data_IF_375878025188
#
_entry.id   IF_375878025188
#
_cell.length_a   1.000
_cell.length_b   1.000
_cell.length_c   1.000
_cell.angle_alpha   90.00
_cell.angle_beta   90.00
_cell.angle_gamma   90.00
#
_symmetry.space_group_name_H-M   'P 1'
#
loop_
_entity.id
_entity.type
_entity.pdbx_description
1 polymer ?
#
# COMPACT_ATOMS: atom_id res chain seq x y z
N UNK A 1 38.77 -2.84 -26.76
CA UNK A 1 37.38 -2.74 -27.82
C UNK A 1 36.14 -2.15 -26.23
N UNK A 2 35.83 -1.34 -27.04
CA UNK A 2 34.65 -0.51 -25.97
C UNK A 2 33.00 -1.85 -26.13
N UNK A 3 32.45 -1.84 -24.69
CA UNK A 3 31.29 -2.67 -24.70
C UNK A 3 30.50 -2.72 -25.63
N UNK A 4 30.17 -1.55 -26.51
CA UNK A 4 29.18 -1.09 -27.66
C UNK A 4 29.47 -2.06 -28.72
N UNK A 5 30.96 -2.19 -29.20
CA UNK A 5 31.52 -2.89 -30.14
C UNK A 5 31.06 -4.37 -30.06
N UNK A 6 31.78 -4.89 -29.05
CA UNK A 6 31.10 -6.32 -28.28
C UNK A 6 29.82 -6.73 -28.71
N UNK A 7 28.94 -5.78 -27.93
CA UNK A 7 27.37 -6.00 -28.50
C UNK A 7 26.98 -5.93 -29.96
N UNK A 8 27.90 -4.94 -31.08
CA UNK A 8 27.34 -5.13 -31.82
C UNK A 8 27.72 -6.26 -32.62
N UNK A 9 28.62 -7.43 -31.98
CA UNK A 9 28.75 -8.55 -32.46
C UNK A 9 27.39 -9.45 -32.57
N UNK A 10 26.75 -9.59 -31.00
CA UNK A 10 26.01 -10.24 -31.17
C UNK A 10 24.45 -10.12 -31.93
N UNK A 11 24.30 -9.32 -32.37
CA UNK A 11 23.12 -8.78 -32.82
C UNK A 11 23.03 -8.12 -34.47
N UNK A 12 21.51 -8.58 -34.98
CA UNK A 12 21.45 -7.90 -36.24
C UNK A 12 21.35 -6.73 -36.74
N UNK A 13 21.77 -6.07 -37.91
CA UNK A 13 21.13 -4.48 -38.07
C UNK A 13 20.15 -3.85 -37.54
N UNK A 14 19.42 -4.58 -37.24
CA UNK A 14 18.32 -3.43 -36.98
C UNK A 14 18.18 -3.60 -35.45
N UNK A 15 18.63 -4.52 -34.26
CA UNK A 15 18.84 -4.62 -33.36
C UNK A 15 20.06 -4.13 -33.24
N UNK A 16 20.65 -3.79 -33.79
CA UNK A 16 22.31 -3.15 -33.01
C UNK A 16 21.64 -1.73 -33.08
N UNK A 17 21.13 -0.69 -34.03
CA UNK A 17 20.45 0.02 -34.17
C UNK A 17 19.59 0.71 -32.74
N UNK A 18 18.91 -0.31 -32.24
CA UNK A 18 18.24 0.26 -30.82
C UNK A 18 18.68 0.12 -29.87
N UNK A 19 20.03 -0.73 -29.72
CA UNK A 19 20.82 -1.52 -28.64
C UNK A 19 21.71 0.20 -28.80
N UNK A 20 22.14 0.52 -29.84
CA UNK A 20 23.24 1.66 -29.79
C UNK A 20 22.21 2.90 -28.52
N UNK A 21 20.77 3.47 -29.75
CA UNK A 21 20.08 4.13 -28.73
C UNK A 21 19.70 4.09 -27.44
N UNK A 22 19.10 2.59 -27.06
CA UNK A 22 19.15 2.74 -25.78
C UNK A 22 20.28 2.50 -24.99
N UNK A 23 21.00 2.19 -25.17
CA UNK A 23 22.78 2.65 -24.29
C UNK A 23 22.83 4.02 -24.06
N UNK A 24 22.90 4.90 -25.02
CA UNK A 24 23.35 6.06 -25.24
C UNK A 24 21.98 6.96 -24.17
N UNK A 25 20.73 6.69 -24.13
CA UNK A 25 19.76 6.85 -23.08
C UNK A 25 20.29 6.43 -22.07
N UNK A 26 20.84 5.52 -21.65
CA UNK A 26 20.80 4.78 -20.47
C UNK A 26 22.53 5.74 -19.91
N UNK A 27 22.98 6.13 -20.71
CA UNK A 27 24.26 6.65 -20.49
C UNK A 27 23.72 8.02 -19.55
N UNK A 28 23.05 8.71 -20.33
CA UNK A 28 22.47 10.07 -19.95
C UNK A 28 21.69 10.12 -19.30
N UNK A 29 20.63 8.83 -18.52
CA UNK A 29 19.27 9.35 -17.78
C UNK A 29 19.41 8.20 -16.91
N UNK A 30 20.51 7.01 -17.21
CA UNK A 30 20.10 6.07 -16.12
C UNK A 30 18.83 5.52 -16.05
N UNK A 31 17.81 5.58 -17.37
CA UNK A 31 16.72 4.92 -17.72
C UNK A 31 16.06 5.47 -18.52
N UNK A 32 15.08 4.26 -19.88
CA UNK A 32 14.56 4.53 -20.96
C UNK A 32 13.72 4.35 -20.74
N UNK A 33 12.75 5.20 -21.84
CA UNK A 33 11.37 4.60 -22.10
C UNK A 33 11.42 3.44 -23.61
N UNK A 34 11.46 2.38 -23.53
CA UNK A 34 11.36 1.65 -25.08
C UNK A 34 10.25 2.17 -25.81
N UNK A 35 9.26 2.62 -25.57
CA UNK A 35 8.49 3.34 -26.72
C UNK A 35 8.60 4.08 -27.41
N UNK A 36 9.54 5.01 -26.97
CA UNK A 36 9.74 6.36 -27.01
C UNK A 36 11.28 6.38 -27.64
N UNK A 37 11.93 4.88 -28.01
CA UNK A 37 13.37 4.93 -28.78
C UNK A 37 12.74 4.71 -30.33
N UNK A 38 13.42 5.56 -30.89
CA UNK A 38 13.05 5.41 -32.52
C UNK A 38 13.76 4.47 -32.90
N UNK A 39 13.03 3.38 -33.37
CA UNK A 39 14.01 2.28 -34.36
C UNK A 39 12.39 1.78 -34.60
N UNK A 40 13.46 0.78 -36.22
CA UNK A 40 12.04 0.13 -36.66
C UNK A 40 11.41 -1.02 -36.11
N UNK A 41 12.37 -1.57 -35.06
CA UNK A 41 11.38 -2.58 -34.54
C UNK A 41 10.48 -2.65 -33.71
N UNK A 42 9.40 -3.31 -33.53
CA UNK A 42 8.08 -3.73 -32.90
C UNK A 42 8.50 -3.45 -31.49
N UNK A 43 7.50 -3.20 -30.43
CA UNK A 43 7.55 -3.12 -28.99
C UNK A 43 8.03 -4.31 -28.24
N UNK A 44 7.32 -5.31 -29.07
CA UNK A 44 7.70 -6.98 -28.13
C UNK A 44 9.11 -7.34 -28.92
N UNK A 45 9.65 -7.18 -29.63
CA UNK A 45 10.92 -7.29 -30.16
C UNK A 45 11.71 -6.42 -29.47
N UNK A 46 11.46 -5.16 -29.05
CA UNK A 46 12.45 -4.35 -27.94
C UNK A 46 12.20 -4.83 -26.96
N UNK A 47 11.16 -5.87 -26.26
CA UNK A 47 11.17 -6.16 -25.02
C UNK A 47 11.80 -7.20 -24.92
N UNK A 48 12.24 -8.34 -26.31
CA UNK A 48 12.40 -9.54 -25.93
C UNK A 48 14.54 -9.57 -26.21
N UNK A 49 14.46 -8.34 -26.59
CA UNK A 49 16.10 -7.52 -26.53
C UNK A 49 16.49 -7.35 -25.52
N UNK A 50 15.70 -6.51 -24.57
CA UNK A 50 16.48 -6.03 -23.16
C UNK A 50 16.04 -7.27 -22.02
N UNK A 51 15.57 -8.16 -22.43
CA UNK A 51 15.09 -9.54 -21.86
C UNK A 51 16.49 -10.26 -21.77
N UNK A 52 17.07 -10.65 -22.99
CA UNK A 52 18.50 -11.42 -23.52
C UNK A 52 19.50 -10.47 -23.14
N UNK A 53 19.32 -8.86 -22.85
CA UNK A 53 20.46 -8.17 -22.28
C UNK A 53 20.48 -8.64 -20.94
N UNK A 54 19.39 -8.47 -20.31
CA UNK A 54 19.36 -9.10 -18.60
C UNK A 54 19.97 -10.09 -18.05
N UNK A 55 19.53 -11.32 -19.04
CA UNK A 55 19.96 -13.25 -18.81
C UNK A 55 21.49 -12.87 -18.84
N UNK A 56 21.95 -12.29 -20.07
CA UNK A 56 23.23 -12.02 -20.42
C UNK A 56 24.29 -11.49 -19.33
N UNK A 57 23.30 -11.22 -18.08
CA UNK A 57 24.25 -9.72 -17.39
C UNK A 57 24.89 -8.75 -18.13
N UNK A 58 24.66 -8.57 -19.61
CA UNK A 58 25.02 -6.82 -20.56
C UNK A 58 24.32 -5.44 -20.27
N UNK A 59 23.25 -5.98 -19.06
CA UNK A 59 22.98 -5.00 -18.60
C UNK A 59 22.44 -5.12 -17.11
N UNK A 60 22.46 -4.33 -16.16
CA UNK A 60 22.10 -4.64 -14.90
C UNK A 60 21.10 -3.58 -14.36
N UNK A 61 19.64 -3.50 -14.16
CA UNK A 61 18.55 -2.79 -13.62
C UNK A 61 17.00 -3.66 -13.62
N UNK A 62 16.24 -2.53 -13.37
CA UNK A 62 14.49 -3.21 -13.38
C UNK A 62 14.35 -2.30 -14.83
N UNK A 63 13.38 -3.75 -15.15
CA UNK A 63 12.91 -3.76 -16.18
C UNK A 63 10.88 -3.79 -15.87
N UNK A 64 10.17 -2.79 -16.47
CA UNK A 64 9.08 -2.66 -16.40
C UNK A 64 8.15 -2.89 -17.59
N UNK A 65 8.07 -3.94 -18.16
CA UNK A 65 7.14 -4.21 -19.79
C UNK A 65 6.27 -3.69 -19.92
N UNK A 66 5.23 -3.89 -18.58
CA UNK A 66 3.72 -3.34 -18.86
C UNK A 66 3.51 -1.65 -18.69
N UNK A 67 4.61 -0.67 -18.21
CA UNK A 67 5.10 0.32 -18.00
C UNK A 67 6.06 1.09 -19.70
N UNK A 68 6.66 0.21 -19.69
CA UNK A 68 7.50 0.03 -20.87
C UNK A 68 8.47 0.72 -20.63
N UNK A 69 9.45 1.08 -19.31
CA UNK A 69 10.26 1.50 -18.81
C UNK A 69 11.73 0.79 -18.22
N UNK A 70 12.81 0.91 -18.89
CA UNK A 70 13.80 0.05 -18.01
C UNK A 70 14.63 1.11 -17.12
N UNK A 71 14.79 0.58 -15.53
CA UNK A 71 16.27 1.74 -15.00
C UNK A 71 17.12 0.96 -14.99
N UNK A 72 18.40 1.13 -15.30
CA UNK A 72 19.87 1.10 -15.21
C UNK A 72 19.88 1.09 -13.65
N UNK A 73 20.30 0.05 -12.89
CA UNK A 73 20.40 0.24 -11.34
C UNK A 73 22.17 -1.00 -11.34
N UNK A 74 22.99 -0.71 -10.56
CA UNK A 74 23.54 -0.90 -10.21
C UNK A 74 23.87 -2.67 -9.40
N UNK A 75 24.32 -3.64 -9.93
CA UNK A 75 23.69 -4.98 -8.67
C UNK A 75 24.30 -4.79 -7.31
N UNK A 76 24.64 -4.43 -6.93
CA UNK A 76 25.39 -3.77 -5.64
C UNK A 76 24.35 -3.05 -4.94
N UNK A 77 23.63 -1.82 -5.32
CA UNK A 77 22.42 -1.37 -5.10
C UNK A 77 21.15 -1.86 -4.97
N UNK A 78 20.95 -3.29 -5.73
CA UNK A 78 19.96 -3.59 -6.04
C UNK A 78 19.99 -4.71 -4.39
N UNK A 79 21.21 -5.05 -4.55
CA UNK A 79 21.29 -6.24 -2.94
C UNK A 79 21.20 -5.37 -2.06
N UNK A 80 21.68 -3.80 -1.89
CA UNK A 80 21.44 -3.16 -1.10
C UNK A 80 19.86 -2.83 -0.51
N UNK A 81 19.04 -2.38 -1.74
CA UNK A 81 17.80 -2.08 -1.39
C UNK A 81 17.36 -3.33 -1.04
N UNK A 82 17.47 -4.92 -1.48
CA UNK A 82 16.55 -6.20 -0.67
C UNK A 82 17.20 -5.99 0.77
N UNK A 83 18.08 -6.06 0.81
CA UNK A 83 18.72 -6.27 2.62
C UNK A 83 18.61 -5.52 3.46
N UNK A 84 18.18 -3.77 2.94
CA UNK A 84 17.77 -3.07 4.08
C UNK A 84 16.06 -2.98 4.30
N UNK A 85 15.93 -3.50 3.40
CA UNK A 85 13.93 -3.45 3.43
C UNK A 85 13.86 -5.20 4.15
N UNK A 86 14.75 -6.29 4.14
CA UNK A 86 14.53 -7.20 5.04
C UNK A 86 15.20 -7.31 6.44
N UNK A 87 15.71 -5.83 6.38
CA UNK A 87 16.55 -5.81 8.11
C UNK A 87 15.42 -4.85 8.67
N UNK A 88 15.04 -3.93 7.88
CA UNK A 88 14.79 -2.96 8.80
C UNK A 88 13.58 -2.36 8.50
N UNK A 89 12.86 -3.11 7.49
CA UNK A 89 11.93 -2.99 6.53
C UNK A 89 11.63 -1.48 5.70
N UNK A 90 12.18 -0.30 5.85
CA UNK A 90 12.77 0.49 4.85
C UNK A 90 14.11 0.98 4.59
N UNK A 91 13.55 1.53 3.29
CA UNK A 91 15.04 2.20 2.79
C UNK A 91 14.73 3.62 2.03
N UNK A 92 15.75 4.42 2.09
CA UNK A 92 16.16 5.49 1.92
C UNK A 92 16.32 6.23 0.22
N UNK A 93 15.15 6.61 -0.06
CA UNK A 93 14.46 6.77 -1.52
C UNK A 93 15.39 7.99 -2.04
N UNK A 94 15.91 8.69 -1.41
CA UNK A 94 16.71 10.03 -1.36
C UNK A 94 17.53 10.11 -2.43
N UNK A 95 18.32 9.48 -2.36
CA UNK A 95 19.37 9.16 -3.42
C UNK A 95 18.55 8.52 -4.73
N UNK A 96 17.48 7.82 -4.63
CA UNK A 96 17.22 7.03 -6.25
C UNK A 96 15.99 8.39 -6.37
N UNK A 97 15.50 8.90 -5.90
CA UNK A 97 14.61 10.37 -6.59
C UNK A 97 15.74 11.36 -7.21
N UNK A 98 17.18 11.50 -6.37
CA UNK A 98 18.04 12.47 -7.36
C UNK A 98 18.54 12.02 -8.55
N UNK A 99 18.88 10.72 -8.96
CA UNK A 99 19.10 10.00 -9.54
C UNK A 99 17.74 9.42 -11.01
N UNK A 100 16.77 9.45 -10.30
CA UNK A 100 15.60 9.54 -11.63
C UNK A 100 14.90 10.68 -11.03
N UNK A 101 14.86 11.49 -12.24
CA UNK A 101 13.55 12.56 -11.95
C UNK A 101 12.48 12.19 -12.74
N UNK A 102 11.80 11.41 -12.00
CA UNK A 102 10.55 10.37 -12.60
C UNK A 102 9.48 10.81 -11.45
N UNK A 103 8.43 10.18 -11.86
CA UNK A 103 7.49 10.31 -10.67
C UNK A 103 7.33 9.21 -9.90
N UNK A 104 6.85 9.56 -8.47
CA UNK A 104 6.36 9.03 -7.29
C UNK A 104 5.96 7.49 -7.82
N UNK A 105 4.63 7.56 -8.49
CA UNK A 105 3.98 6.82 -9.37
C UNK A 105 5.17 5.67 -9.72
N UNK A 106 5.97 6.41 -11.23
CA UNK A 106 6.52 5.09 -11.68
C UNK A 106 8.02 4.69 -10.39
N UNK A 107 8.89 5.21 -9.73
CA UNK A 107 9.74 4.94 -8.48
C UNK A 107 8.73 3.88 -7.37
N UNK A 108 7.86 4.46 -7.27
CA UNK A 108 7.02 2.86 -6.35
C UNK A 108 6.79 1.74 -7.08
N UNK A 109 6.55 1.81 -8.66
CA UNK A 109 6.53 0.80 -9.52
C UNK A 109 7.99 -0.11 -9.53
N UNK A 110 8.79 0.80 -8.98
CA UNK A 110 10.23 -0.09 -9.48
C UNK A 110 10.76 -0.56 -7.86
N UNK A 111 10.21 0.09 -7.16
CA UNK A 111 10.84 -0.40 -5.66
C UNK A 111 10.16 -1.60 -5.20
N UNK A 112 8.49 -2.05 -6.04
CA UNK A 112 7.48 -2.70 -5.51
C UNK A 112 8.25 -3.77 -6.10
N UNK A 113 9.63 -4.21 -7.30
CA UNK A 113 9.65 -5.37 -7.79
C UNK A 113 10.81 -5.89 -6.29
N UNK A 114 10.93 -5.15 -5.49
CA UNK A 114 11.72 -5.94 -4.30
C UNK A 114 10.89 -6.04 -3.35
N UNK A 115 9.64 -5.68 -3.39
CA UNK A 115 8.61 -6.28 -1.80
C UNK A 115 7.62 -5.18 -2.17
N UNK A 116 5.96 -5.65 -1.96
CA UNK A 116 4.99 -5.14 -1.78
C UNK A 116 5.34 -4.29 -0.50
N UNK A 117 4.91 -2.87 -0.65
CA UNK A 117 5.18 -1.84 -0.06
C UNK A 117 4.79 -0.06 -0.37
N UNK A 118 5.17 0.62 0.35
CA UNK A 118 4.41 2.41 0.32
C UNK A 118 5.91 2.90 0.38
N UNK A 119 5.34 4.14 -0.54
CA UNK A 119 6.29 5.19 -1.02
C UNK A 119 5.68 6.52 0.35
N UNK A 120 7.07 7.01 1.22
CA UNK A 120 7.12 7.96 1.99
C UNK A 120 7.61 9.15 1.10
N UNK A 121 8.01 10.00 2.28
CA UNK A 121 8.83 11.47 1.70
C UNK A 121 10.17 10.60 1.54
N UNK A 122 10.45 10.54 2.66
CA UNK A 122 11.44 10.05 2.90
C UNK A 122 12.09 8.79 2.65
N UNK A 123 11.40 7.33 2.71
CA UNK A 123 11.68 6.42 2.63
C UNK A 123 10.35 5.48 2.09
N UNK A 124 10.98 4.20 1.31
CA UNK A 124 9.93 3.31 1.06
C UNK A 124 9.76 2.03 1.99
N UNK A 125 8.67 2.47 2.63
CA UNK A 125 8.33 1.04 3.90
C UNK A 125 7.73 -0.29 2.92
N UNK A 126 8.71 -1.30 3.66
CA UNK A 126 8.01 -2.85 3.31
C UNK A 126 6.64 -2.57 4.12
N UNK A 127 5.34 -3.43 3.28
CA UNK A 127 4.14 -3.46 3.70
C UNK A 127 4.26 -3.90 5.40
N UNK A 128 5.21 -5.19 4.98
CA UNK A 128 5.02 -5.92 6.62
C UNK A 128 5.80 -4.92 7.99
N UNK A 129 6.85 -3.95 7.72
CA UNK A 129 6.71 -3.11 8.16
C UNK A 129 5.79 -2.31 8.58
N UNK A 130 5.23 -1.34 7.85
CA UNK A 130 3.87 -1.01 8.03
C UNK A 130 2.71 -1.49 9.15
N UNK A 131 2.31 -2.72 8.65
CA UNK A 131 1.46 -3.11 9.20
C UNK A 131 2.10 -3.61 11.12
N UNK A 132 2.99 -3.89 10.98
CA UNK A 132 3.66 -4.64 12.42
C UNK A 132 4.07 -3.10 13.07
N UNK A 133 4.17 -1.93 12.71
CA UNK A 133 3.96 -0.95 13.51
C UNK A 133 2.88 -0.63 13.63
N UNK A 134 1.83 -0.43 12.61
CA UNK A 134 0.64 0.20 13.11
C UNK A 134 -0.07 -0.98 14.53
N UNK A 135 0.22 -2.58 14.19
CA UNK A 135 -0.34 -3.17 15.18
C UNK A 135 0.26 -2.62 16.40
N UNK A 136 1.55 -2.76 16.71
CA UNK A 136 1.88 -2.40 17.85
C UNK A 136 1.71 -1.20 18.38
N UNK A 137 1.42 -0.23 17.53
CA UNK A 137 1.00 1.33 18.12
C UNK A 137 -0.56 1.01 18.33
N UNK A 138 -1.45 0.20 18.14
CA UNK A 138 -2.69 -0.01 18.04
C UNK A 138 -2.82 -1.02 19.48
N UNK A 139 -1.83 -1.51 19.76
CA UNK A 139 -1.82 -2.78 20.92
C UNK A 139 -1.54 -1.75 22.23
N UNK A 140 -1.00 -0.67 21.96
CA UNK A 140 -0.22 -0.02 23.09
C UNK A 140 -1.14 1.12 23.37
N UNK A 141 -2.00 1.34 22.82
CA UNK A 141 -3.03 2.47 23.10
C UNK A 141 -4.11 2.02 23.29
N UNK A 142 -4.60 2.79 24.56
CA UNK A 142 -5.84 2.17 25.41
C UNK A 142 -7.01 2.96 25.13
N UNK A 143 -6.79 4.06 24.36
CA UNK A 143 -8.26 4.82 24.37
C UNK A 143 -8.62 5.01 22.72
N UNK A 144 -7.56 5.92 22.43
CA UNK A 144 -7.96 6.72 21.06
C UNK A 144 -6.64 7.07 20.24
N UNK A 145 -6.49 6.32 19.17
CA UNK A 145 -5.65 6.45 18.06
C UNK A 145 -6.07 6.80 16.94
N UNK A 146 -5.52 8.22 16.42
CA UNK A 146 -5.53 8.56 15.80
C UNK A 146 -4.69 8.39 14.02
N UNK A 147 -5.36 8.17 13.26
CA UNK A 147 -3.96 7.92 11.67
C UNK A 147 -3.15 8.85 11.61
N UNK A 148 -3.88 10.22 11.80
CA UNK A 148 -2.89 10.93 11.16
C UNK A 148 -1.55 10.98 11.72
N UNK A 149 -1.40 10.53 13.31
CA UNK A 149 0.12 10.87 13.35
C UNK A 149 1.17 9.63 13.09
N UNK A 150 0.63 8.54 12.58
CA UNK A 150 1.14 7.60 11.73
C UNK A 150 1.79 8.01 10.16
N UNK A 151 0.32 8.71 9.64
CA UNK A 151 0.42 9.41 8.33
C UNK A 151 1.48 9.90 8.45
N UNK A 152 1.52 11.08 9.49
CA UNK A 152 2.78 12.71 9.14
C UNK A 152 4.26 11.98 9.32
N UNK A 153 4.42 10.95 10.71
CA UNK A 153 5.41 10.39 10.71
C UNK A 153 6.27 9.39 9.66
N UNK A 154 5.54 8.38 8.69
CA UNK A 154 5.71 8.42 7.88
C UNK A 154 5.75 8.65 6.45
N UNK A 155 4.68 9.85 7.00
CA UNK A 155 4.74 10.56 5.06
C UNK A 155 3.74 10.01 4.00
N UNK A 156 2.94 9.18 5.09
CA UNK A 156 2.48 7.79 3.74
C UNK A 156 0.83 8.22 3.63
N UNK A 157 -0.23 8.30 3.07
CA UNK A 157 -1.66 8.92 3.19
C UNK A 157 -2.44 8.00 3.90
N UNK A 158 -3.80 8.66 4.82
CA UNK A 158 -4.12 8.27 5.87
C UNK A 158 -5.06 7.15 5.30
N UNK A 159 -5.64 6.96 4.18
CA UNK A 159 -6.05 6.39 3.51
C UNK A 159 -5.42 4.67 3.26
N UNK A 160 -3.90 4.87 3.36
CA UNK A 160 -2.99 3.70 2.83
C UNK A 160 -3.47 2.71 4.84
N UNK A 161 -3.14 3.81 5.66
CA UNK A 161 -3.35 3.39 6.95
C UNK A 161 -4.75 2.88 7.38
N UNK A 162 -5.35 3.70 7.04
CA UNK A 162 -6.85 3.38 7.19
C UNK A 162 -7.34 1.93 6.62
N UNK A 163 -6.81 1.41 5.58
CA UNK A 163 -6.88 0.24 4.68
C UNK A 163 -6.17 -0.93 5.76
N UNK A 164 -5.11 -0.93 6.31
CA UNK A 164 -4.22 -1.68 6.95
C UNK A 164 -5.05 -1.93 8.64
N UNK A 165 -5.10 -0.37 9.18
CA UNK A 165 -6.39 -0.90 10.24
C UNK A 165 -7.41 -2.04 9.94
N UNK A 166 -8.16 -1.60 8.84
CA UNK A 166 -9.42 -2.50 8.70
C UNK A 166 -9.02 -4.19 8.42
N UNK A 167 -7.81 -4.17 7.79
CA UNK A 167 -7.41 -5.28 8.12
C UNK A 167 -6.86 -6.01 9.25
N UNK A 168 -6.22 -5.42 10.03
CA UNK A 168 -6.28 -5.59 11.70
C UNK A 168 -6.80 -6.05 12.26
N UNK A 169 -8.49 -4.90 12.43
CA UNK A 169 -9.56 -5.24 12.63
C UNK A 169 -10.34 -7.16 12.37
N UNK A 170 -10.53 -7.18 10.84
CA UNK A 170 -11.30 -7.69 10.09
C UNK A 170 -10.17 -9.16 10.73
N UNK A 171 -9.30 -9.33 10.73
CA UNK A 171 -8.39 -10.43 11.05
C UNK A 171 -8.32 -10.84 12.54
N UNK A 172 -9.27 -9.64 13.58
CA UNK A 172 -8.89 -10.29 14.63
C UNK A 172 -7.73 -9.98 15.18
N UNK A 173 -6.49 -9.31 14.48
CA UNK A 173 -5.95 -8.91 15.24
C UNK A 173 -5.13 -8.17 16.13
N UNK A 174 -6.31 -7.12 16.38
CA UNK A 174 -6.42 -5.78 17.02
C UNK A 174 -8.29 -5.86 17.25
N UNK A 175 -8.66 -5.61 18.20
CA UNK A 175 -10.47 -5.36 18.42
C UNK A 175 -10.18 -3.70 18.86
N UNK A 176 -11.06 -3.35 18.17
CA UNK A 176 -12.14 -1.90 18.11
C UNK A 176 -12.84 -1.57 16.85
N UNK A 177 -12.89 -0.14 16.77
CA UNK A 177 -13.78 0.48 15.82
C UNK A 177 -13.28 1.69 15.27
N UNK A 178 -13.72 2.16 14.03
CA UNK A 178 -13.33 2.78 12.88
C UNK A 178 -14.00 3.55 12.97
N UNK A 179 -13.97 5.13 12.87
CA UNK A 179 -14.96 6.14 12.45
C UNK A 179 -13.97 7.01 12.44
N UNK A 180 -14.48 7.86 11.04
CA UNK A 180 -13.54 8.62 10.19
C UNK A 180 -12.29 8.24 10.32
N UNK A 181 -11.36 9.09 10.72
CA UNK A 181 -9.62 8.85 10.90
C UNK A 181 -9.06 8.27 11.97
N UNK A 182 -9.86 8.09 12.93
CA UNK A 182 -9.94 7.70 14.13
C UNK A 182 -10.02 5.78 14.46
N UNK A 183 -9.31 5.46 15.55
CA UNK A 183 -9.20 4.18 15.90
C UNK A 183 -10.05 3.82 17.31
N UNK A 184 -10.90 3.55 17.78
CA UNK A 184 -11.66 3.67 19.21
C UNK A 184 -11.06 2.31 19.65
N UNK A 185 -9.96 2.05 20.52
CA UNK A 185 -9.72 0.55 20.83
C UNK A 185 -10.40 0.13 21.89
N UNK A 186 -10.32 1.09 22.99
CA UNK A 186 -10.90 0.13 24.25
C UNK A 186 -12.70 -0.08 24.20
N UNK A 187 -12.84 -0.80 24.85
CA UNK A 187 -14.38 -1.41 24.75
C UNK A 187 -15.57 -0.61 25.33
N UNK A 188 -15.03 0.24 26.42
CA UNK A 188 -16.21 1.44 26.72
C UNK A 188 -16.42 2.80 25.62
N UNK A 189 -14.84 2.93 24.90
CA UNK A 189 -15.47 4.10 24.02
C UNK A 189 -15.89 3.49 22.73
N UNK A 190 -15.48 2.23 22.75
CA UNK A 190 -16.48 1.38 21.14
C UNK A 190 -18.04 1.74 21.52
N UNK A 191 -18.63 1.09 22.99
CA UNK A 191 -19.78 1.31 23.60
C UNK A 191 -20.74 2.11 22.98
N UNK A 192 -19.62 3.70 24.15
CA UNK A 192 -20.49 4.65 23.66
C UNK A 192 -20.14 5.00 22.02
N UNK A 193 -19.38 5.11 21.50
CA UNK A 193 -19.47 5.37 20.13
C UNK A 193 -20.69 4.66 19.13
N UNK A 194 -20.83 3.21 19.33
CA UNK A 194 -22.42 2.65 19.03
C UNK A 194 -23.74 3.09 19.37
N UNK A 195 -23.55 3.24 20.93
CA UNK A 195 -24.36 4.35 21.14
C UNK A 195 -25.11 5.46 20.69
N UNK A 196 -24.05 5.97 20.46
CA UNK A 196 -24.08 7.35 19.85
C UNK A 196 -24.44 7.68 18.01
N UNK A 197 -23.83 6.35 17.88
CA UNK A 197 -25.09 6.21 16.33
C UNK A 197 -26.01 5.59 16.16
N UNK A 198 -26.42 4.53 17.37
CA UNK A 198 -27.91 4.44 17.62
C UNK A 198 -29.02 5.40 17.67
N UNK A 199 -28.29 6.45 18.76
CA UNK A 199 -28.89 7.70 18.85
C UNK A 199 -29.02 8.94 17.65
N UNK A 200 -28.16 8.83 17.08
CA UNK A 200 -28.23 9.85 15.99
C UNK A 200 -29.12 9.21 14.78
N UNK A 201 -28.98 7.92 14.43
CA UNK A 201 -30.29 7.35 13.54
C UNK A 201 -31.39 7.21 14.08
N UNK A 202 -31.77 7.04 15.46
CA UNK A 202 -32.70 7.31 16.47
C UNK A 202 -33.92 8.59 15.57
N UNK A 203 -33.08 9.50 15.39
CA UNK A 203 -33.71 10.70 14.93
C UNK A 203 -34.15 10.43 13.55
N UNK A 204 -34.05 9.66 12.58
CA UNK A 204 -35.07 9.47 11.35
C UNK A 204 -35.54 7.84 11.17
N UNK A 205 -35.11 7.17 12.09
CA UNK A 205 -35.63 5.62 12.38
C UNK A 205 -35.75 5.17 13.64
N UNK A 206 -36.79 4.35 14.06
CA UNK A 206 -37.34 3.27 15.26
C UNK A 206 -36.58 2.10 15.17
N UNK A 207 -36.13 1.76 14.25
CA UNK A 207 -35.66 0.29 13.85
C UNK A 207 -34.41 0.70 12.75
N UNK A 208 -33.01 -0.17 13.36
CA UNK A 208 -31.64 0.17 12.75
C UNK A 208 -31.15 -1.46 12.41
N UNK A 209 -30.58 -1.63 11.76
CA UNK A 209 -30.09 -2.85 11.22
C UNK A 209 -28.77 -2.76 11.78
N UNK A 210 -27.99 -3.92 12.25
CA UNK A 210 -26.61 -4.58 12.81
C UNK A 210 -25.60 -4.07 11.66
N UNK A 211 -26.01 -4.23 10.04
CA UNK A 211 -24.99 -3.50 8.81
C UNK A 211 -25.14 -2.33 8.88
N UNK A 212 -25.96 -1.46 8.90
CA UNK A 212 -25.83 -0.02 9.06
C UNK A 212 -25.33 0.50 10.26
N UNK A 213 -25.42 -0.03 11.02
CA UNK A 213 -24.36 0.23 12.35
C UNK A 213 -22.92 -0.15 11.98
N UNK A 214 -22.37 -1.10 11.74
CA UNK A 214 -21.19 -1.64 11.44
C UNK A 214 -20.62 -1.06 10.11
N UNK A 215 -21.51 -0.78 9.62
CA UNK A 215 -21.17 0.59 8.10
C UNK A 215 -20.78 1.43 8.31
N UNK A 216 -21.34 2.35 9.67
CA UNK A 216 -21.12 4.09 9.95
C UNK A 216 -20.33 3.51 10.91
N UNK A 217 -19.68 2.72 11.91
CA UNK A 217 -18.50 2.26 12.53
C UNK A 217 -17.95 0.99 11.94
N UNK A 218 -16.94 1.11 11.57
CA UNK A 218 -16.24 0.08 10.48
C UNK A 218 -15.63 -1.13 11.71
N UNK A 219 -16.71 -1.82 12.37
CA UNK A 219 -16.89 -2.75 13.20
C UNK A 219 -17.12 -4.19 12.54
N UNK A 220 -16.25 -5.11 12.29
CA UNK A 220 -16.48 -6.51 11.69
C UNK A 220 -17.89 -6.99 12.02
N UNK A 221 -18.55 -7.51 11.07
CA UNK A 221 -20.08 -7.61 11.68
C UNK A 221 -19.65 -9.15 13.02
N UNK A 222 -18.78 -9.96 13.02
CA UNK A 222 -18.51 -10.87 14.05
C UNK A 222 -18.39 -10.62 15.60
N UNK A 223 -18.00 -8.64 15.29
CA UNK A 223 -18.15 -8.11 16.84
C UNK A 223 -19.18 -6.91 17.26
N UNK A 224 -20.35 -6.71 16.32
CA UNK A 224 -21.31 -5.93 16.63
C UNK A 224 -22.40 -6.29 17.37
N UNK A 225 -22.74 -7.73 17.25
CA UNK A 225 -23.64 -8.35 18.36
C UNK A 225 -23.55 -8.97 19.25
N UNK A 226 -22.47 -8.98 19.80
CA UNK A 226 -22.20 -8.94 21.09
C UNK A 226 -21.96 -7.68 21.95
N UNK A 227 -21.85 -6.64 21.29
CA UNK A 227 -21.52 -5.44 21.69
C UNK A 227 -22.79 -4.47 21.73
N UNK A 228 -23.61 -5.09 20.55
CA UNK A 228 -25.35 -4.93 20.76
C UNK A 228 -25.72 -5.26 22.21
N UNK A 229 -25.87 -6.46 21.99
CA UNK A 229 -26.91 -7.40 22.91
C UNK A 229 -26.59 -6.82 24.46
N UNK A 230 -25.03 -6.14 24.74
CA UNK A 230 -24.30 -5.38 25.96
C UNK A 230 -25.24 -4.39 26.47
N UNK A 231 -25.11 -3.53 24.91
CA UNK A 231 -25.94 -2.13 25.08
C UNK A 231 -27.59 -2.50 25.24
N UNK A 232 -27.72 -3.41 24.73
CA UNK A 232 -29.71 -3.90 25.28
C UNK A 232 -29.65 -4.10 26.92
N UNK A 233 -28.66 -5.01 27.28
CA UNK A 233 -28.90 -5.24 28.75
C UNK A 233 -28.57 -4.19 29.72
N UNK A 234 -27.62 -3.47 29.27
CA UNK A 234 -27.09 -1.91 30.05
C UNK A 234 -28.69 -1.01 30.10
N UNK A 235 -28.78 -1.30 28.81
CA UNK A 235 -29.98 -0.39 28.53
C UNK A 235 -31.70 -0.81 28.23
N UNK A 236 -32.14 -1.50 28.85
CA UNK A 236 -33.27 -1.87 28.49
C UNK A 236 -34.66 -1.59 28.43
N UNK A 237 -34.50 0.04 29.28
CA UNK A 237 -35.66 0.46 29.01
C UNK A 237 -35.82 1.46 28.04
N UNK A 238 -34.66 1.67 27.02
CA UNK A 238 -34.28 2.24 25.99
C UNK A 238 -34.14 1.27 24.59
N UNK A 239 -33.65 0.19 24.38
CA UNK A 239 -33.60 -0.64 23.08
C UNK A 239 -34.19 -2.04 23.24
N UNK A 240 -34.35 -2.16 22.26
CA UNK A 240 -34.90 -4.33 22.23
C UNK A 240 -34.19 -4.70 21.45
N UNK A 241 -33.50 -6.13 21.65
CA UNK A 241 -32.43 -6.36 20.22
C UNK A 241 -33.60 -7.68 19.64
N UNK A 242 -33.53 -7.67 18.09
CA UNK A 242 -33.92 -8.87 17.14
C UNK A 242 -32.83 -9.39 16.83
N UNK A 243 -32.11 -10.64 17.50
CA UNK A 243 -31.14 -11.17 16.67
C UNK A 243 -30.87 -12.19 15.45
N UNK A 244 -32.12 -12.51 15.57
CA UNK A 244 -32.45 -13.18 13.89
C UNK A 244 -32.83 -11.84 13.20
N UNK A 245 -33.65 -11.10 12.96
CA UNK A 245 -33.89 -9.85 11.93
C UNK A 245 -31.97 -9.20 12.35
N UNK A 246 -31.52 -9.02 12.98
CA UNK A 246 -30.30 -8.41 12.81
C UNK A 246 -30.66 -6.99 12.80
N UNK A 247 -31.55 -6.72 14.20
CA UNK A 247 -32.28 -5.26 14.14
C UNK A 247 -32.01 -5.08 15.80
N UNK A 248 -32.08 -3.78 16.13
CA UNK A 248 -32.18 -2.52 17.29
C UNK A 248 -32.81 -1.96 17.31
N UNK A 249 -34.36 -2.21 18.18
CA UNK A 249 -35.78 -1.55 18.48
C UNK A 249 -35.61 -0.07 19.69
N UNK A 250 -35.76 1.02 18.98
CA UNK A 250 -35.91 2.50 20.05
C UNK A 250 -37.08 2.37 20.52
N UNK A 251 -37.06 1.91 21.70
CA UNK A 251 -38.52 2.86 22.77
C UNK A 251 -38.33 3.82 22.56
N UNK A 252 -39.76 4.21 22.88
CA UNK A 252 -40.37 5.63 23.18
C UNK A 252 -40.86 5.40 24.49
#
# INVERSE_FOLDING_TARGET
>A
MKLIGFLRSLFVSKEKDFIEKFYKILDEKRYANLAKIETKLAYNQRVDIVNRLLAESLISGIFLPKKKYFFSLEEKLMVEIEQKLKQTGKFDIQNLKKQWPISEKLLSSVLQKFGKGFLGHTFYYSYNYVYSLLKDNLMKCEEEFSLKNLSDELGLDEEIILKLAKSLLNDNEVKGAIKSNSIFLSEQQTFQLVIQIIEEQSQSSLEISFDEISTEVDIPASFIEPILFKIVKENPDRFTLYPIDKKILIKK
#
